data_IF_414926466788
#
_entry.id   IF_414926466788
#
_cell.length_a   1.000
_cell.length_b   1.000
_cell.length_c   1.000
_cell.angle_alpha   90.00
_cell.angle_beta   90.00
_cell.angle_gamma   90.00
#
_symmetry.space_group_name_H-M   'P 1'
#
loop_
_entity.id
_entity.type
_entity.pdbx_description
1 polymer ?
#
# COMPACT_ATOMS: atom_id res chain seq x y z
N UNK A 1 19.90 -5.21 -30.42
CA UNK A 1 18.74 -5.23 -30.27
C UNK A 1 18.10 -6.54 -29.26
N UNK A 2 17.34 -5.58 -28.44
CA UNK A 2 16.39 -5.11 -28.32
C UNK A 2 15.29 -6.30 -27.51
N UNK A 3 15.60 -6.54 -26.00
CA UNK A 3 14.11 -6.95 -25.48
C UNK A 3 13.56 -6.32 -25.37
N UNK A 4 12.15 -6.86 -26.34
CA UNK A 4 10.56 -6.42 -25.80
C UNK A 4 10.55 -7.21 -24.88
N UNK A 5 10.03 -6.73 -23.74
CA UNK A 5 9.49 -7.24 -22.72
C UNK A 5 8.03 -7.82 -22.83
N UNK A 6 7.42 -8.90 -22.86
CA UNK A 6 5.96 -9.08 -22.73
C UNK A 6 5.64 -8.04 -21.88
N UNK A 7 4.24 -7.12 -22.71
CA UNK A 7 3.31 -6.03 -21.89
C UNK A 7 2.69 -7.40 -21.10
N UNK A 8 2.80 -6.81 -19.57
CA UNK A 8 2.33 -7.53 -18.41
C UNK A 8 0.80 -7.20 -18.43
N UNK A 9 -0.21 -8.15 -18.27
CA UNK A 9 -1.51 -8.50 -18.19
C UNK A 9 -2.03 -7.19 -17.66
N UNK A 10 -2.99 -6.78 -17.30
CA UNK A 10 -3.56 -5.71 -16.62
C UNK A 10 -3.67 -5.58 -14.66
N UNK A 11 -3.79 -7.63 -14.89
CA UNK A 11 -3.97 -8.55 -13.58
C UNK A 11 -2.63 -8.38 -12.87
N UNK A 12 -1.57 -8.72 -13.76
CA UNK A 12 -0.23 -8.75 -12.93
C UNK A 12 0.18 -7.13 -13.21
N UNK A 13 -0.16 -5.89 -13.31
CA UNK A 13 0.39 -4.93 -13.18
C UNK A 13 -0.25 -4.19 -11.79
N UNK A 14 -1.96 -4.95 -11.57
CA UNK A 14 -2.44 -4.87 -10.30
C UNK A 14 -1.63 -5.32 -9.19
N UNK A 15 -1.64 -6.89 -9.17
CA UNK A 15 -0.64 -7.76 -8.06
C UNK A 15 1.11 -6.36 -7.77
N UNK A 16 1.48 -6.46 -9.10
CA UNK A 16 2.70 -5.98 -8.84
C UNK A 16 3.12 -4.60 -7.69
N UNK A 17 1.70 -4.25 -7.96
CA UNK A 17 1.60 -2.70 -6.52
C UNK A 17 1.26 -3.12 -5.25
N UNK A 18 1.04 -4.72 -5.37
CA UNK A 18 0.69 -5.26 -4.10
C UNK A 18 1.97 -5.86 -3.30
N UNK A 19 2.82 -5.69 -3.83
CA UNK A 19 4.30 -6.37 -3.91
C UNK A 19 4.86 -5.55 -2.48
N UNK A 20 5.35 -6.08 -1.29
CA UNK A 20 5.62 -5.65 -0.33
C UNK A 20 6.68 -4.37 -0.61
N UNK A 21 7.44 -5.12 -1.75
CA UNK A 21 8.91 -4.18 -1.73
C UNK A 21 7.91 -2.81 -2.72
N UNK A 22 7.36 -3.17 -3.19
CA UNK A 22 6.51 -1.92 -4.26
C UNK A 22 5.69 -1.14 -3.25
N UNK A 23 4.99 -1.55 -2.20
CA UNK A 23 4.72 -0.60 -1.36
C UNK A 23 5.33 -0.46 0.00
N UNK A 24 6.39 -0.36 -0.08
CA UNK A 24 7.28 -0.01 1.06
C UNK A 24 8.09 1.28 0.11
N UNK A 25 8.12 1.29 -0.73
CA UNK A 25 8.71 2.43 -2.14
C UNK A 25 7.73 3.45 -1.80
N UNK A 26 6.40 3.44 -1.58
CA UNK A 26 5.45 4.83 -1.57
C UNK A 26 5.85 5.54 -0.24
N UNK A 27 4.85 6.47 -0.54
CA UNK A 27 5.54 7.85 0.62
C UNK A 27 5.29 7.72 2.45
N UNK A 28 3.76 6.78 2.48
CA UNK A 28 3.63 6.34 3.40
C UNK A 28 3.88 4.83 3.54
N UNK A 29 4.13 4.34 4.44
CA UNK A 29 4.29 2.75 4.81
C UNK A 29 3.64 2.26 6.01
N UNK A 30 3.04 1.13 6.60
CA UNK A 30 2.74 0.75 7.82
C UNK A 30 2.84 -0.77 7.69
N UNK A 31 2.90 -1.85 8.63
CA UNK A 31 2.95 -2.55 8.45
C UNK A 31 2.21 -3.25 9.73
N UNK A 32 1.32 -4.17 10.25
CA UNK A 32 0.72 -4.56 11.42
C UNK A 32 0.57 -5.61 11.44
N UNK A 33 0.52 -5.89 12.37
CA UNK A 33 0.11 -7.59 12.56
C UNK A 33 -0.89 -7.84 14.09
N UNK A 34 -1.91 -8.49 13.31
CA UNK A 34 -2.95 -8.76 14.16
C UNK A 34 -4.10 -10.36 14.24
N UNK A 35 -4.34 -10.24 15.74
CA UNK A 35 -5.03 -11.21 15.49
C UNK A 35 -6.62 -11.30 15.38
N UNK A 36 -7.22 -12.07 14.49
CA UNK A 36 -8.84 -11.77 14.43
C UNK A 36 -9.13 -12.88 14.11
N UNK A 37 -10.70 -12.69 14.89
CA UNK A 37 -11.53 -14.01 14.64
C UNK A 37 -11.80 -14.44 13.49
N UNK A 38 -12.23 -13.46 12.65
CA UNK A 38 -13.02 -13.37 11.10
C UNK A 38 -12.64 -12.60 10.50
N UNK A 39 -11.26 -13.30 9.34
CA UNK A 39 -10.79 -12.45 8.16
C UNK A 39 -11.55 -11.55 7.51
N UNK A 40 -13.13 -12.41 7.41
CA UNK A 40 -13.59 -11.54 6.23
C UNK A 40 -14.49 -10.13 7.00
N UNK A 41 -14.66 -10.19 8.77
CA UNK A 41 -14.87 -9.15 9.29
C UNK A 41 -14.17 -7.91 9.30
N UNK A 42 -12.61 -8.49 9.34
CA UNK A 42 -11.52 -7.32 8.91
C UNK A 42 -11.27 -6.59 7.94
N UNK A 43 -12.04 -7.72 6.68
CA UNK A 43 -11.96 -7.01 5.19
C UNK A 43 -12.97 -5.83 5.45
N UNK A 44 -13.89 -6.41 5.69
CA UNK A 44 -15.64 -5.25 5.80
C UNK A 44 -15.13 -4.41 6.49
N UNK A 45 -14.77 -4.47 7.20
CA UNK A 45 -14.17 -3.31 8.20
C UNK A 45 -13.43 -2.04 7.65
N UNK A 46 -12.65 -2.80 7.62
CA UNK A 46 -11.54 -2.11 6.75
C UNK A 46 -11.84 -0.97 5.24
N UNK A 47 -13.04 -1.80 4.30
CA UNK A 47 -13.65 -1.17 3.31
C UNK A 47 -14.66 -0.16 4.11
N UNK A 48 -15.84 -0.70 4.86
CA UNK A 48 -16.32 0.18 5.72
C UNK A 48 -15.55 1.51 5.93
N UNK A 49 -14.49 1.48 7.30
CA UNK A 49 -13.50 2.62 7.61
C UNK A 49 -12.83 3.36 6.40
N UNK A 50 -12.36 3.03 5.33
CA UNK A 50 -12.21 4.04 3.77
C UNK A 50 -13.19 4.53 3.42
N UNK A 51 -14.63 3.95 3.31
CA UNK A 51 -15.85 4.59 2.78
C UNK A 51 -16.19 6.16 3.87
N UNK A 52 -15.91 5.53 5.36
CA UNK A 52 -16.80 6.63 6.08
C UNK A 52 -15.48 7.87 6.29
N UNK A 53 -14.09 7.49 5.81
CA UNK A 53 -13.69 8.55 5.67
C UNK A 53 -13.05 9.42 4.10
N UNK A 54 -14.48 9.11 3.44
CA UNK A 54 -14.69 9.26 1.79
C UNK A 54 -13.93 9.15 0.32
N UNK A 55 -13.26 8.21 0.85
CA UNK A 55 -12.35 7.18 -0.05
C UNK A 55 -13.31 6.12 -0.63
N UNK A 56 -13.26 6.27 -2.62
CA UNK A 56 -13.79 5.38 -2.69
C UNK A 56 -13.09 4.02 -3.53
N UNK A 57 -13.11 3.07 -2.95
CA UNK A 57 -13.51 1.48 -3.02
C UNK A 57 -13.23 1.16 -4.80
N UNK A 58 -12.33 0.91 -5.17
CA UNK A 58 -12.03 0.56 -6.48
C UNK A 58 -11.88 -1.17 -7.02
N UNK A 59 -11.04 -1.38 -6.11
CA UNK A 59 -10.68 -3.01 -5.77
C UNK A 59 -10.96 -3.35 -4.35
N UNK A 60 -11.63 -4.19 -4.24
CA UNK A 60 -11.69 -5.54 -2.83
C UNK A 60 -11.63 -7.06 -3.45
N UNK A 61 -11.04 -7.70 -3.41
CA UNK A 61 -11.00 -8.81 -3.97
C UNK A 61 -10.10 -9.50 -3.00
N UNK A 62 -10.61 -10.68 -3.05
CA UNK A 62 -9.78 -12.09 -2.32
C UNK A 62 -9.38 -13.13 -3.02
N UNK A 63 -7.67 -12.50 -3.63
CA UNK A 63 -6.93 -13.01 -4.24
C UNK A 63 -6.80 -14.24 -4.08
N UNK A 64 -6.80 -15.42 -4.67
CA UNK A 64 -6.13 -16.99 -4.15
C UNK A 64 -4.25 -16.84 -4.05
N UNK A 65 -3.82 -17.22 -2.83
CA UNK A 65 -2.42 -17.06 -3.16
C UNK A 65 -1.62 -18.19 -4.66
N UNK A 66 -1.24 -17.30 -5.44
CA UNK A 66 -0.28 -17.83 -6.49
C UNK A 66 0.67 -18.97 -5.99
N UNK A 67 1.27 -18.62 -4.93
CA UNK A 67 2.01 -19.36 -3.96
C UNK A 67 1.60 -20.52 -4.07
N UNK A 68 1.71 -21.50 -5.41
CA UNK A 68 1.63 -23.19 -5.38
C UNK A 68 2.38 -23.82 -3.72
N UNK A 69 3.39 -23.70 -3.29
CA UNK A 69 4.05 -24.32 -2.47
C UNK A 69 3.28 -23.87 -0.84
N UNK A 70 2.55 -22.89 -0.66
CA UNK A 70 1.71 -22.61 0.49
C UNK A 70 -0.02 -23.52 0.45
N UNK A 71 0.25 -23.61 -0.87
CA UNK A 71 -1.15 -24.22 -1.27
C UNK A 71 -1.15 -25.97 -1.25
N UNK A 72 0.05 -26.04 -1.14
CA UNK A 72 0.29 -27.80 -0.90
C UNK A 72 0.72 -27.89 0.52
N UNK A 73 0.48 -26.47 1.65
CA UNK A 73 0.32 -27.53 2.94
C UNK A 73 -0.97 -27.37 3.68
N UNK A 74 -1.49 -26.36 2.78
CA UNK A 74 -2.78 -25.89 3.24
C UNK A 74 -4.17 -27.05 2.65
N UNK A 75 -3.90 -27.95 1.61
CA UNK A 75 -4.57 -28.60 1.12
C UNK A 75 -5.01 -30.03 1.95
N UNK A 76 -4.14 -30.00 3.14
CA UNK A 76 -4.45 -31.30 4.09
C UNK A 76 -5.02 -31.26 5.67
N UNK A 77 -5.19 -29.96 5.62
CA UNK A 77 -6.37 -29.71 7.48
C UNK A 77 -5.64 -28.41 8.28
N UNK A 78 -7.24 -27.77 9.29
CA UNK A 78 -6.89 -26.80 9.78
C UNK A 78 -7.08 -25.49 9.34
N UNK A 79 -5.53 -24.99 8.62
CA UNK A 79 -5.51 -23.95 8.52
C UNK A 79 -6.09 -23.36 7.09
N UNK A 80 -6.52 -22.37 6.84
CA UNK A 80 -6.91 -21.71 5.81
C UNK A 80 -5.80 -20.50 5.30
N UNK A 81 -5.67 -20.23 4.16
CA UNK A 81 -5.32 -19.34 3.97
C UNK A 81 -5.89 -18.14 3.03
N UNK A 82 -5.57 -16.96 4.08
CA UNK A 82 -6.24 -15.55 3.19
C UNK A 82 -5.78 -14.35 2.79
N UNK A 83 -5.86 -14.44 1.53
CA UNK A 83 -5.33 -12.71 1.14
C UNK A 83 -6.84 -11.81 0.63
N UNK A 84 -5.89 -10.74 1.21
CA UNK A 84 -7.12 -9.50 0.41
C UNK A 84 -6.84 -8.39 0.57
N UNK A 85 -6.95 -8.07 -0.65
CA UNK A 85 -6.21 -6.81 -1.59
C UNK A 85 -7.29 -5.54 -2.16
N UNK A 86 -7.21 -4.32 -1.25
CA UNK A 86 -8.22 -3.17 -1.27
C UNK A 86 -7.11 -1.92 -1.98
N UNK A 87 -7.83 -1.29 -3.13
CA UNK A 87 -7.14 -0.28 -3.71
C UNK A 87 -8.29 0.49 -3.47
N UNK A 88 -7.98 1.75 -2.50
CA UNK A 88 -9.49 3.31 -2.61
C UNK A 88 -8.58 4.67 -3.54
N UNK A 89 -9.31 5.36 -3.90
CA UNK A 89 -9.12 6.52 -4.09
C UNK A 89 -9.68 7.63 -3.75
N UNK A 90 -9.43 8.70 -3.48
CA UNK A 90 -9.32 10.10 -3.42
C UNK A 90 -9.17 11.25 -4.42
N UNK A 91 -9.97 12.33 -4.86
CA UNK A 91 -9.43 13.09 -5.45
C UNK A 91 -9.25 14.47 -4.53
N UNK A 92 -8.94 15.15 -4.58
CA UNK A 92 -8.44 16.34 -4.23
C UNK A 92 -8.38 17.43 -5.18
N UNK A 93 -9.39 18.75 -5.26
CA UNK A 93 -9.62 19.70 -6.14
C UNK A 93 -8.96 21.19 -5.42
N UNK A 94 -7.58 20.79 -6.25
CA UNK A 94 -6.37 22.29 -5.63
C UNK A 94 -6.57 23.24 -6.77
N UNK A 95 -6.57 24.30 -6.46
CA UNK A 95 -5.84 25.33 -7.78
C UNK A 95 -6.57 25.54 -9.14
N UNK A 96 -6.37 26.69 -9.81
CA UNK A 96 -6.55 26.45 -11.13
C UNK A 96 -5.74 25.48 -12.08
N UNK A 97 -6.36 24.31 -12.68
CA UNK A 97 -5.32 23.51 -13.58
C UNK A 97 -4.92 24.12 -14.35
N UNK A 98 -4.83 25.49 -15.32
CA UNK A 98 -4.23 26.01 -15.98
C UNK A 98 -3.64 27.69 -14.92
N UNK A 99 -2.68 27.59 -14.55
CA UNK A 99 -2.61 29.30 -13.28
C UNK A 99 -2.28 30.55 -14.64
N UNK A 100 -1.93 29.99 -15.65
CA UNK A 100 -0.95 30.96 -16.55
C UNK A 100 -2.55 31.96 -17.14
N UNK A 101 -3.36 30.56 -17.74
CA UNK A 101 -3.90 31.01 -18.73
C UNK A 101 -5.27 31.71 -17.78
N UNK A 102 -5.42 31.93 -16.78
CA UNK A 102 -6.40 32.61 -16.42
C UNK A 102 -6.09 34.11 -15.95
N UNK A 103 -4.56 34.31 -15.77
CA UNK A 103 -3.81 35.07 -15.52
C UNK A 103 -3.87 35.87 -17.05
N UNK A 104 -3.43 35.50 -17.89
CA UNK A 104 -3.13 36.07 -19.09
C UNK A 104 -4.35 36.62 -19.63
N UNK A 105 -6.03 35.85 -19.74
CA UNK A 105 -7.04 36.58 -20.20
C UNK A 105 -7.36 37.60 -19.02
N UNK A 106 -7.21 37.89 -17.81
CA UNK A 106 -7.23 38.73 -17.08
C UNK A 106 -6.72 39.93 -16.94
N UNK A 107 -4.97 39.48 -17.94
CA UNK A 107 -4.25 40.73 -18.15
C UNK A 107 -4.57 41.09 -19.60
N UNK A 108 -5.17 40.72 -20.33
CA UNK A 108 -5.91 40.80 -21.55
C UNK A 108 -7.07 41.60 -21.37
N UNK A 109 -7.93 41.48 -20.38
CA UNK A 109 -9.25 42.42 -19.70
C UNK A 109 -8.57 43.60 -19.23
N UNK A 110 -8.12 43.32 -18.09
CA UNK A 110 -7.08 44.91 -17.81
C UNK A 110 -6.40 46.11 -19.17
N UNK A 111 -5.84 45.34 -19.89
CA UNK A 111 -5.42 46.06 -20.96
C UNK A 111 -6.41 46.60 -22.25
N UNK A 112 -7.72 45.37 -22.18
CA UNK A 112 -8.98 45.85 -22.92
C UNK A 112 -9.66 47.57 -22.08
N UNK A 113 -9.75 47.22 -20.52
CA UNK A 113 -10.40 48.18 -19.20
C UNK A 113 -9.15 49.42 -20.00
N UNK A 114 -8.25 49.59 -19.98
CA UNK A 114 -7.36 50.54 -20.18
C UNK A 114 -7.90 51.21 -21.49
N UNK A 115 -7.53 50.64 -22.58
CA UNK A 115 -8.15 51.17 -23.54
C UNK A 115 -9.29 51.68 -23.91
N UNK A 116 -10.62 51.03 -23.71
CA UNK A 116 -11.60 51.60 -23.16
C UNK A 116 -11.80 52.90 -22.64
N UNK A 117 -11.36 53.27 -21.30
CA UNK A 117 -11.26 54.17 -20.56
C UNK A 117 -9.98 55.02 -21.20
N UNK A 118 -9.49 55.13 -21.99
CA UNK A 118 -8.60 56.04 -22.95
C UNK A 118 -9.21 56.43 -24.08
N UNK A 119 -10.94 55.88 -24.66
CA UNK A 119 -11.16 56.17 -25.49
C UNK A 119 -12.50 56.90 -24.93
N UNK A 120 -12.51 56.74 -23.55
CA UNK A 120 -13.86 57.62 -23.19
C UNK A 120 -13.34 58.80 -23.01
N UNK A 121 -12.01 59.53 -22.32
CA UNK A 121 -11.41 60.68 -22.23
C UNK A 121 -11.11 60.81 -23.70
N UNK A 122 -10.58 60.97 -24.62
CA UNK A 122 -10.72 60.97 -25.89
C UNK A 122 -11.87 61.07 -26.65
N UNK A 123 -12.82 61.49 -26.55
CA UNK A 123 -13.94 61.77 -27.65
C UNK A 123 -13.87 62.35 -28.98
N UNK A 124 -12.27 63.29 -29.20
CA UNK A 124 -12.44 64.31 -30.75
C UNK A 124 -11.79 63.20 -31.79
N UNK A 125 -11.95 62.08 -31.46
CA UNK A 125 -11.62 61.32 -33.14
C UNK A 125 -12.60 60.16 -33.21
N UNK A 126 -13.15 60.44 -34.95
CA UNK A 126 -14.53 59.01 -34.81
C UNK A 126 -14.37 57.25 -34.51
N UNK A 127 -12.65 57.24 -35.02
CA UNK A 127 -12.83 55.97 -34.60
C UNK A 127 -12.96 55.59 -33.48
N UNK A 128 -12.78 56.21 -31.97
CA UNK A 128 -13.02 55.63 -30.48
C UNK A 128 -14.43 55.50 -30.31
N UNK A 129 -15.24 55.72 -31.49
CA UNK A 129 -16.77 55.59 -31.30
C UNK A 129 -16.81 54.02 -31.34
N UNK A 130 -16.43 53.58 -32.73
CA UNK A 130 -16.60 51.85 -32.79
C UNK A 130 -15.52 51.26 -32.18
N UNK A 131 -14.45 51.53 -31.77
CA UNK A 131 -13.68 50.82 -31.03
C UNK A 131 -14.46 50.82 -29.17
N UNK A 132 -14.86 52.17 -28.65
CA UNK A 132 -15.24 51.89 -27.59
C UNK A 132 -16.41 50.80 -27.49
N UNK A 133 -17.30 51.04 -28.36
CA UNK A 133 -18.68 50.02 -28.54
C UNK A 133 -18.37 48.29 -28.69
N UNK A 134 -17.00 48.02 -29.35
CA UNK A 134 -16.31 46.86 -29.36
C UNK A 134 -16.12 46.28 -28.16
N UNK A 135 -15.31 47.52 -26.96
CA UNK A 135 -14.61 47.23 -25.99
C UNK A 135 -15.28 46.93 -24.96
N UNK A 136 -16.53 47.20 -24.95
CA UNK A 136 -18.11 47.18 -23.66
C UNK A 136 -17.88 45.81 -23.76
N UNK A 137 -18.31 45.36 -24.84
CA UNK A 137 -18.43 44.08 -24.90
C UNK A 137 -17.32 42.90 -24.79
N UNK A 138 -16.39 43.25 -25.10
CA UNK A 138 -15.15 42.42 -25.22
C UNK A 138 -14.39 42.52 -23.60
N UNK A 139 -14.45 43.64 -22.98
CA UNK A 139 -13.52 43.71 -22.11
C UNK A 139 -14.81 42.68 -20.52
N UNK A 140 -15.84 42.69 -20.55
CA UNK A 140 -16.59 42.17 -19.75
C UNK A 140 -16.47 40.22 -19.89
N UNK A 141 -16.65 39.91 -21.79
CA UNK A 141 -16.13 38.67 -22.03
C UNK A 141 -14.88 38.06 -21.48
N UNK A 142 -13.61 38.61 -21.67
CA UNK A 142 -12.49 38.08 -20.86
C UNK A 142 -12.41 38.14 -19.65
N UNK A 143 -13.16 38.73 -18.78
CA UNK A 143 -13.01 38.69 -17.54
C UNK A 143 -14.40 37.31 -16.83
N UNK A 144 -15.36 36.96 -17.85
CA UNK A 144 -15.72 36.30 -17.48
C UNK A 144 -14.90 34.92 -17.75
N UNK A 145 -14.57 34.66 -19.03
CA UNK A 145 -13.66 33.97 -20.00
C UNK A 145 -12.38 33.11 -18.55
N UNK A 146 -11.51 34.34 -18.12
CA UNK A 146 -10.70 34.33 -16.91
C UNK A 146 -11.26 33.58 -15.47
N UNK A 147 -12.57 34.03 -15.38
CA UNK A 147 -13.39 33.24 -13.85
C UNK A 147 -13.85 32.04 -14.22
N UNK A 148 -14.24 31.55 -15.59
CA UNK A 148 -14.45 30.10 -15.56
C UNK A 148 -13.27 29.53 -16.13
N UNK A 149 -12.35 29.83 -16.72
CA UNK A 149 -10.90 29.17 -16.66
C UNK A 149 -10.12 28.93 -15.04
N UNK A 150 -10.13 29.63 -14.31
CA UNK A 150 -10.02 29.76 -13.08
C UNK A 150 -10.69 28.43 -11.96
N UNK A 151 -12.12 28.68 -12.48
CA UNK A 151 -12.95 28.07 -12.01
C UNK A 151 -12.81 26.47 -12.30
N UNK A 152 -12.29 25.76 -13.08
CA UNK A 152 -11.71 24.75 -13.38
C UNK A 152 -10.52 24.53 -12.72
N UNK A 153 -10.78 23.41 -11.80
CA UNK A 153 -9.42 23.56 -10.68
C UNK A 153 -8.83 22.61 -11.09
N UNK A 154 -7.67 21.97 -10.63
CA UNK A 154 -7.14 21.07 -10.98
C UNK A 154 -7.24 19.35 -9.87
N UNK A 155 -7.04 18.92 -10.27
CA UNK A 155 -7.34 17.21 -9.56
C UNK A 155 -6.13 16.72 -9.20
N UNK A 156 -5.83 16.16 -8.46
CA UNK A 156 -4.80 15.49 -7.97
C UNK A 156 -5.20 14.42 -6.95
N UNK A 157 -4.76 13.10 -7.67
CA UNK A 157 -5.47 11.53 -7.18
C UNK A 157 -4.69 11.46 -6.05
N UNK A 158 -4.70 10.65 -5.01
CA UNK A 158 -4.64 9.69 -3.91
C UNK A 158 -4.76 8.57 -4.12
N UNK A 159 -4.13 7.59 -3.41
CA UNK A 159 -4.28 6.36 -3.65
C UNK A 159 -3.63 5.51 -2.24
N UNK A 160 -5.03 5.02 -1.57
CA UNK A 160 -4.25 3.89 -0.53
C UNK A 160 -4.61 2.39 -0.97
N UNK A 161 -3.41 1.63 -0.49
CA UNK A 161 -3.06 0.30 -0.97
C UNK A 161 -3.30 -0.13 0.49
N UNK A 162 -4.28 -1.26 0.46
CA UNK A 162 -3.70 -1.76 2.23
C UNK A 162 -3.98 -3.70 1.62
N UNK A 163 -3.40 -4.25 1.83
CA UNK A 163 -3.31 -5.86 1.88
C UNK A 163 -2.91 -6.34 2.85
N UNK A 164 -3.85 -7.63 2.76
CA UNK A 164 -4.08 -7.94 4.64
C UNK A 164 -4.17 -9.09 3.65
N UNK A 165 -2.77 -10.10 4.28
CA UNK A 165 -2.49 -11.76 4.21
C UNK A 165 -2.14 -12.49 5.64
N UNK A 166 -2.75 -13.55 5.56
CA UNK A 166 -2.28 -14.58 6.66
C UNK A 166 -3.03 -15.47 6.63
N UNK A 167 -3.26 -16.63 8.44
CA UNK A 167 -3.67 -17.56 7.64
C UNK A 167 -4.63 -18.00 8.86
N UNK A 168 -6.07 -17.99 8.46
CA UNK A 168 -6.33 -18.62 9.55
C UNK A 168 -7.40 -20.43 9.94
N UNK A 169 -7.32 -20.41 11.64
CA UNK A 169 -7.04 -21.27 12.07
C UNK A 169 -8.48 -22.04 12.52
N UNK A 170 -9.35 -22.90 12.08
CA UNK A 170 -10.58 -23.25 12.06
C UNK A 170 -10.56 -24.34 13.29
N UNK A 171 -9.62 -24.34 13.88
CA UNK A 171 -10.00 -25.00 15.09
C UNK A 171 -10.17 -24.45 16.43
N UNK A 172 -9.49 -23.30 16.24
CA UNK A 172 -9.13 -21.89 17.35
C UNK A 172 -10.23 -20.88 16.68
N UNK A 173 -10.66 -20.54 15.67
CA UNK A 173 -11.30 -19.57 14.70
C UNK A 173 -10.75 -18.43 15.09
N UNK A 174 -9.32 -18.45 14.75
CA UNK A 174 -8.60 -17.14 14.83
C UNK A 174 -7.80 -17.15 14.18
N UNK A 175 -7.73 -15.83 12.94
CA UNK A 175 -6.64 -15.40 12.19
C UNK A 175 -5.35 -15.14 12.59
N UNK A 176 -4.47 -15.44 12.01
CA UNK A 176 -3.11 -14.63 12.15
C UNK A 176 -3.08 -13.61 11.17
N UNK A 177 -2.77 -12.37 11.37
CA UNK A 177 -2.65 -11.37 10.00
C UNK A 177 -1.94 -10.84 9.84
N UNK A 178 -1.29 -10.51 9.01
CA UNK A 178 -0.54 -9.58 8.41
C UNK A 178 -0.72 -8.81 7.50
N UNK A 179 -1.49 -6.90 8.17
CA UNK A 179 -1.40 -6.30 7.14
C UNK A 179 -0.87 -4.93 6.74
N UNK A 180 -0.84 -4.98 5.73
CA UNK A 180 0.40 -3.78 4.93
C UNK A 180 -0.51 -2.44 4.12
N UNK A 181 -0.35 -1.47 4.52
CA UNK A 181 -0.91 -0.12 3.90
C UNK A 181 -0.02 0.64 3.45
N UNK A 182 -0.34 1.15 2.03
CA UNK A 182 0.79 2.10 1.73
C UNK A 182 -0.32 2.98 1.56
N UNK A 183 0.54 4.53 0.93
CA UNK A 183 -0.39 5.27 0.13
C UNK A 183 0.48 6.11 -0.83
N UNK A 184 -0.07 6.68 -1.49
CA UNK A 184 0.50 7.62 -2.43
C UNK A 184 0.16 8.91 -3.17
N UNK A 185 0.60 9.48 -3.67
CA UNK A 185 -0.31 10.83 -4.41
C UNK A 185 0.45 11.01 -5.87
N UNK A 186 -0.47 11.11 -7.05
CA UNK A 186 -0.11 11.57 -8.33
C UNK A 186 0.83 12.42 -8.55
N UNK A 187 1.14 13.13 -7.40
CA UNK A 187 1.50 14.60 -7.75
C UNK A 187 2.27 14.89 -6.79
N UNK A 188 3.64 15.19 -6.01
CA UNK A 188 4.14 15.93 -5.21
C UNK A 188 3.59 16.89 -4.57
N UNK A 189 2.10 17.37 -4.43
CA UNK A 189 1.47 18.21 -3.49
C UNK A 189 1.17 17.93 -2.00
N UNK A 190 1.99 19.03 -1.76
CA UNK A 190 2.14 19.03 0.18
C UNK A 190 0.10 18.76 1.03
N UNK A 191 -0.31 19.72 0.07
CA UNK A 191 -1.67 19.59 0.97
C UNK A 191 -2.13 18.41 0.59
N UNK A 192 -2.17 17.81 -0.31
CA UNK A 192 -2.59 15.97 -1.00
C UNK A 192 -1.66 15.17 0.26
N UNK A 193 -0.41 15.40 0.24
CA UNK A 193 -0.07 14.80 1.18
C UNK A 193 -0.23 14.36 2.76
N UNK A 194 -0.42 15.96 3.27
CA UNK A 194 -1.15 16.29 4.46
C UNK A 194 -1.88 15.39 4.75
N UNK A 195 -3.26 15.61 3.95
CA UNK A 195 -4.62 14.70 3.73
C UNK A 195 -4.71 13.48 4.05
N UNK A 196 -3.19 12.91 2.99
CA UNK A 196 -2.98 11.36 2.68
C UNK A 196 -2.45 10.96 3.87
N UNK A 197 -1.62 11.94 5.04
CA UNK A 197 -0.92 11.09 6.07
C UNK A 197 -2.09 11.71 7.03
N UNK A 198 -2.90 12.43 7.57
CA UNK A 198 -3.91 12.17 8.13
C UNK A 198 -4.85 11.41 7.92
N UNK A 199 -5.59 10.90 6.81
CA UNK A 199 -6.53 9.98 6.82
C UNK A 199 -5.66 8.62 6.76
N UNK A 200 -4.50 8.66 6.76
CA UNK A 200 -3.75 6.67 6.52
C UNK A 200 -3.85 7.22 8.37
N UNK A 201 -3.15 7.60 8.72
CA UNK A 201 -2.42 7.81 10.32
C UNK A 201 -4.03 7.49 11.24
N UNK A 202 -5.30 7.98 10.92
CA UNK A 202 -6.50 7.61 11.70
C UNK A 202 -7.00 6.32 11.39
N UNK A 203 -6.67 5.72 10.18
CA UNK A 203 -7.10 4.69 9.90
C UNK A 203 -6.24 3.34 10.41
N UNK A 204 -4.84 3.80 10.23
CA UNK A 204 -3.71 3.12 11.03
C UNK A 204 -3.95 2.68 12.30
N UNK A 205 -4.64 3.93 12.93
CA UNK A 205 -4.87 4.05 14.90
C UNK A 205 -5.83 3.57 15.15
N UNK A 206 -7.18 3.35 14.29
CA UNK A 206 -8.83 2.45 14.83
C UNK A 206 -8.44 0.84 14.28
N UNK A 207 -7.46 0.79 13.56
CA UNK A 207 -7.10 -0.43 12.77
C UNK A 207 -6.38 -1.14 14.18
N UNK A 208 -5.52 -0.49 14.56
CA UNK A 208 -4.49 -1.01 15.60
C UNK A 208 -5.76 -0.85 17.00
N UNK A 209 -6.46 0.10 17.09
CA UNK A 209 -7.00 0.29 18.57
C UNK A 209 -7.91 -0.71 18.53
N UNK A 210 -8.44 -1.18 17.65
CA UNK A 210 -9.62 -2.49 17.65
C UNK A 210 -8.86 -3.93 17.11
N UNK A 211 -7.87 -4.39 16.56
CA UNK A 211 -7.49 -5.64 16.64
C UNK A 211 -6.19 -5.92 16.79
N UNK A 212 -5.42 -4.67 17.55
CA UNK A 212 -3.98 -4.71 17.77
C UNK A 212 -4.44 -4.06 19.22
N UNK A 213 -4.87 -5.31 20.23
CA UNK A 213 -4.63 -5.44 21.78
C UNK A 213 -3.36 -4.21 21.87
N UNK A 214 -3.40 -3.42 22.69
CA UNK A 214 -2.02 -2.68 23.09
C UNK A 214 -1.72 -3.96 24.50
N UNK A 215 -0.61 -4.66 23.75
CA UNK A 215 0.61 -4.89 24.92
C UNK A 215 1.08 -4.07 25.39
N UNK A 216 0.77 -3.91 26.66
CA UNK A 216 1.73 -3.19 27.50
C UNK A 216 2.93 -3.52 27.58
N UNK A 217 3.88 -2.66 27.28
CA UNK A 217 5.28 -3.57 26.72
C UNK A 217 5.61 -3.67 28.04
N UNK A 218 5.59 -3.50 29.13
CA UNK A 218 5.78 -4.57 30.65
C UNK A 218 5.44 -5.93 30.71
N UNK A 219 3.96 -5.54 30.18
CA UNK A 219 3.58 -6.60 30.78
C UNK A 219 3.66 -8.11 29.94
N UNK A 220 4.03 -8.50 28.79
CA UNK A 220 4.69 -8.99 27.49
C UNK A 220 5.62 -9.28 27.87
N UNK A 221 6.75 -9.31 28.79
CA UNK A 221 7.86 -9.63 28.89
C UNK A 221 7.90 -10.80 30.39
N UNK A 222 6.73 -10.44 31.23
CA UNK A 222 6.62 -11.18 32.21
C UNK A 222 5.52 -12.03 32.27
N UNK A 223 4.49 -11.58 31.56
CA UNK A 223 2.82 -13.20 31.71
C UNK A 223 3.26 -14.18 30.53
N UNK A 224 3.99 -13.77 29.34
CA UNK A 224 4.83 -14.99 28.71
C UNK A 224 5.72 -15.29 29.07
N UNK A 225 6.47 -14.86 30.16
CA UNK A 225 7.22 -15.83 31.17
C UNK A 225 6.30 -16.50 32.54
N UNK A 226 5.38 -16.20 32.35
CA UNK A 226 4.33 -16.81 33.73
C UNK A 226 3.74 -17.74 32.90
N UNK A 227 2.91 -17.69 32.13
CA UNK A 227 2.25 -18.64 31.45
C UNK A 227 3.15 -20.04 30.27
N UNK A 228 4.13 -19.74 30.44
CA UNK A 228 4.65 -20.84 29.65
C UNK A 228 5.70 -21.86 31.06
N UNK A 229 5.10 -21.53 32.52
CA UNK A 229 5.24 -22.68 33.31
C UNK A 229 4.59 -23.89 33.29
N UNK A 230 3.46 -24.10 32.87
CA UNK A 230 2.72 -25.22 33.17
C UNK A 230 2.71 -26.25 31.97
N UNK A 231 3.51 -27.16 31.44
CA UNK A 231 3.48 -27.85 30.82
C UNK A 231 2.95 -27.95 29.38
N UNK A 232 4.13 -27.84 28.20
CA UNK A 232 4.57 -29.21 27.86
C UNK A 232 5.81 -28.29 26.53
N UNK A 233 6.82 -28.50 26.85
CA UNK A 233 8.15 -28.47 25.69
C UNK A 233 8.13 -27.21 25.47
N UNK A 234 8.87 -26.57 25.74
CA UNK A 234 9.38 -24.74 24.72
C UNK A 234 9.35 -25.24 23.35
N UNK A 235 9.15 -24.04 22.59
CA UNK A 235 9.18 -23.90 21.49
C UNK A 235 10.48 -23.60 21.01
N UNK A 236 11.25 -23.32 21.54
CA UNK A 236 12.73 -22.25 21.60
C UNK A 236 13.56 -23.87 21.39
N UNK A 237 13.03 -24.97 22.55
CA UNK A 237 13.68 -26.18 22.49
C UNK A 237 13.71 -27.08 21.41
N UNK A 238 12.36 -26.81 21.02
CA UNK A 238 12.11 -27.25 19.72
C UNK A 238 12.80 -26.98 18.54
N UNK A 239 13.08 -25.65 18.30
CA UNK A 239 13.72 -25.06 17.85
C UNK A 239 15.49 -25.42 17.44
N UNK A 240 15.89 -25.15 18.82
CA UNK A 240 17.31 -25.82 18.74
C UNK A 240 17.38 -27.26 18.76
N UNK A 241 16.77 -28.01 19.25
CA UNK A 241 16.74 -29.44 19.28
C UNK A 241 16.68 -29.54 17.43
N UNK A 242 15.76 -29.04 16.52
CA UNK A 242 15.60 -29.49 15.30
C UNK A 242 17.20 -28.69 14.82
N UNK A 243 17.22 -27.50 14.72
CA UNK A 243 18.46 -27.44 14.07
C UNK A 243 19.70 -28.13 14.30
N UNK A 244 20.12 -28.60 15.91
CA UNK A 244 21.11 -29.99 16.07
C UNK A 244 20.62 -31.26 15.08
N UNK A 245 19.27 -31.07 15.07
CA UNK A 245 19.11 -32.68 14.09
C UNK A 245 19.33 -32.94 12.56
N UNK A 246 19.03 -31.50 12.46
CA UNK A 246 19.53 -30.97 10.91
C UNK A 246 20.91 -31.16 10.81
N UNK A 247 22.11 -30.38 11.83
CA UNK A 247 23.46 -30.60 11.97
C UNK A 247 24.09 -31.87 11.93
N UNK A 248 23.07 -32.79 12.32
CA UNK A 248 23.53 -33.94 12.48
C UNK A 248 23.13 -34.88 11.51
N UNK A 249 21.80 -35.04 10.66
CA UNK A 249 21.81 -35.57 9.24
C UNK A 249 22.64 -35.06 8.24
N UNK A 250 23.10 -33.48 8.24
CA UNK A 250 24.14 -32.89 6.96
C UNK A 250 25.45 -33.62 7.55
N UNK A 251 25.80 -34.02 8.99
CA UNK A 251 27.22 -34.77 9.33
C UNK A 251 26.86 -36.11 8.85
N UNK A 252 25.83 -36.68 8.92
CA UNK A 252 24.94 -38.02 8.73
C UNK A 252 25.30 -38.89 7.02
N UNK A 253 25.02 -37.08 6.06
CA UNK A 253 25.09 -37.76 5.12
C UNK A 253 26.48 -37.33 4.11
N UNK A 254 27.29 -36.60 4.38
CA UNK A 254 28.58 -36.42 4.17
C UNK A 254 29.91 -37.39 4.89
N UNK A 255 29.39 -38.16 6.00
CA UNK A 255 30.08 -39.15 5.84
C UNK A 255 29.24 -40.61 5.09
N UNK A 256 28.42 -40.87 4.96
CA UNK A 256 27.37 -41.68 3.71
C UNK A 256 28.20 -41.41 2.39
N UNK A 257 27.96 -40.24 1.88
CA UNK A 257 28.55 -39.72 0.50
C UNK A 257 30.52 -40.16 0.64
N UNK A 258 31.42 -39.59 1.57
CA UNK A 258 32.48 -39.98 1.53
C UNK A 258 32.80 -41.72 1.78
N UNK A 259 31.85 -42.22 1.94
CA UNK A 259 31.99 -43.87 2.57
C UNK A 259 31.27 -44.40 1.09
N UNK A 260 31.19 -43.25 0.07
CA UNK A 260 30.61 -43.86 -1.29
C UNK A 260 28.95 -44.33 -1.13
N UNK A 261 28.26 -44.41 -0.79
CA UNK A 261 26.82 -44.93 -0.61
C UNK A 261 25.95 -43.94 -1.63
N UNK A 262 26.29 -43.14 -1.97
CA UNK A 262 25.26 -42.39 -2.55
C UNK A 262 25.70 -41.26 -3.76
N UNK A 263 25.20 -41.18 -4.60
CA UNK A 263 25.42 -40.64 -5.71
C UNK A 263 25.79 -38.68 -5.19
N UNK A 264 26.58 -38.56 -6.09
CA UNK A 264 26.98 -36.95 -5.78
C UNK A 264 25.63 -35.96 -6.17
N UNK A 265 24.99 -35.99 -6.95
CA UNK A 265 23.92 -35.30 -7.84
C UNK A 265 22.67 -35.42 -6.36
N UNK A 266 22.55 -36.71 -5.53
CA UNK A 266 21.60 -37.27 -4.63
C UNK A 266 21.77 -36.68 -3.37
N UNK A 267 23.76 -36.26 -3.10
CA UNK A 267 24.31 -35.84 -2.26
C UNK A 267 24.10 -33.87 -2.11
N UNK A 268 23.86 -33.45 -3.30
CA UNK A 268 23.95 -32.27 -3.76
C UNK A 268 22.64 -31.55 -3.64
N UNK A 269 21.31 -32.26 -3.81
CA UNK A 269 20.12 -32.02 -3.46
C UNK A 269 19.86 -32.37 -2.37
N UNK A 270 19.92 -33.33 -1.24
CA UNK A 270 19.63 -33.82 0.23
C UNK A 270 20.10 -32.16 0.59
N UNK A 271 21.57 -32.07 0.84
CA UNK A 271 22.14 -30.97 1.33
C UNK A 271 22.10 -29.89 0.64
N UNK A 272 21.85 -29.49 -0.32
CA UNK A 272 20.53 -27.76 -0.65
C UNK A 272 19.31 -27.94 0.05
N UNK A 273 19.06 -29.08 0.58
CA UNK A 273 17.56 -28.44 1.05
C UNK A 273 17.40 -28.74 2.44
N UNK A 274 18.98 -29.28 2.89
CA UNK A 274 18.94 -29.43 4.33
C UNK A 274 19.22 -27.70 5.41
N UNK A 275 19.92 -27.46 4.27
CA UNK A 275 20.65 -26.52 4.33
C UNK A 275 19.59 -24.96 4.68
N UNK A 276 18.81 -25.02 3.21
CA UNK A 276 18.04 -24.20 3.25
C UNK A 276 16.89 -24.08 4.36
N UNK A 277 16.72 -25.44 4.91
CA UNK A 277 15.56 -25.97 6.40
C UNK A 277 16.17 -25.53 7.32
N UNK A 278 17.72 -25.45 7.24
CA UNK A 278 18.74 -24.84 8.33
C UNK A 278 18.14 -23.22 8.62
N UNK A 279 18.68 -22.53 7.45
CA UNK A 279 18.52 -20.78 7.18
C UNK A 279 16.93 -20.46 7.37
N UNK A 280 16.35 -21.60 7.22
CA UNK A 280 14.71 -21.00 7.59
C UNK A 280 14.60 -21.24 9.37
N UNK A 281 15.11 -22.06 9.94
CA UNK A 281 14.83 -21.98 11.26
C UNK A 281 15.96 -21.64 12.30
N UNK A 282 17.05 -20.95 11.55
CA UNK A 282 18.14 -20.30 11.90
C UNK A 282 17.20 -18.28 12.22
N UNK A 283 16.63 -18.08 10.73
CA UNK A 283 16.31 -17.04 10.93
C UNK A 283 14.95 -17.14 12.05
N UNK A 284 14.14 -18.15 11.99
CA UNK A 284 12.93 -18.18 13.18
C UNK A 284 13.29 -18.05 14.71
N UNK A 285 14.66 -18.44 14.80
CA UNK A 285 15.22 -18.70 16.19
C UNK A 285 16.03 -17.15 16.54
N UNK A 286 16.83 -16.73 15.17
CA UNK A 286 16.74 -14.94 15.38
C UNK A 286 15.80 -14.26 15.60
N UNK A 287 14.57 -14.19 15.27
CA UNK A 287 13.44 -13.21 15.23
C UNK A 287 12.46 -13.77 16.58
N UNK A 288 13.35 -15.16 17.21
CA UNK A 288 12.34 -15.18 18.26
C UNK A 288 13.38 -15.12 19.65
N UNK A 289 14.89 -14.29 19.03
CA UNK A 289 16.12 -13.88 20.31
C UNK A 289 16.40 -15.33 21.22
N UNK A 290 16.43 -16.28 20.40
CA UNK A 290 17.17 -17.75 21.18
C UNK A 290 18.35 -17.69 20.45
#
# INVERSE_FOLDING_TARGET
MGILGKSKTVVERYEEQFKVEAMQNKHIFYDLYARVGDPEELRGFTSELLQDLDWKTTLNELTKFEEMELEGIFRGGRLKPFKNIIKTYKSLKKGPKVPWLWKALAGIGFVFLGVWIYTMINTSVQWTANLRNWLMWITPLWFIGSIIVYGIKETVQMAIWVKIAGVYDIASEEADLRIVIAADAEKKDKEAFNQLESDVAEFYNVLTRKYVRKLKREETKQEIKQELKKDTQDPDVKIVKALRDIDKQIANLEKSFVAGKMKETTYQEIKGDLEKRKDKLGTISDLLNI
#
